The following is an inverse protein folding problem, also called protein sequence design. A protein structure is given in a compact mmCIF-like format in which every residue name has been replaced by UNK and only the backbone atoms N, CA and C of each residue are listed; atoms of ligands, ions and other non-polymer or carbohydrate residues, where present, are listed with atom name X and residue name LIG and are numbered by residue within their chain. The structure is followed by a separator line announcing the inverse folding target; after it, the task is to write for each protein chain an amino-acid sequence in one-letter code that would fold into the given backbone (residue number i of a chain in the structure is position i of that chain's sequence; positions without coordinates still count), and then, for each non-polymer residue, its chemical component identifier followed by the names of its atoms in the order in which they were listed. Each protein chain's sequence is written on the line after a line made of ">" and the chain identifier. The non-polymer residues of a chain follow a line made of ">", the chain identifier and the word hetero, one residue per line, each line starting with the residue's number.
data_IF_517148868558
#
_entry.id   IF_517148868558
#
_cell.length_a   1.000
_cell.length_b   1.000
_cell.length_c   1.000
_cell.angle_alpha   90.00
_cell.angle_beta   90.00
_cell.angle_gamma   90.00
#
_symmetry.space_group_name_H-M   'P 1'
#
loop_
_entity.id
_entity.type
_entity.pdbx_description
1 polymer ?
#
# COMPACT_ATOMS: atom_id res chain seq x y z
N UNK A 1 10.36 15.10 2.60
CA UNK A 1 9.20 15.53 1.23
C UNK A 1 9.71 14.05 0.01
N UNK A 2 11.00 13.49 0.40
CA UNK A 2 11.74 11.80 -0.05
C UNK A 2 10.45 10.81 -0.17
N UNK A 3 9.71 10.75 1.19
CA UNK A 3 8.76 9.95 1.36
C UNK A 3 7.98 10.02 0.69
N UNK A 4 7.58 10.97 -0.18
CA UNK A 4 6.03 11.10 -0.90
C UNK A 4 6.43 10.66 -2.38
N UNK A 5 7.88 10.59 -2.80
CA UNK A 5 8.05 10.87 -3.87
C UNK A 5 8.95 9.04 -4.42
N UNK A 6 9.02 8.41 -2.70
CA UNK A 6 9.25 7.11 -2.78
C UNK A 6 7.45 6.29 -3.29
N UNK A 7 6.78 6.68 -2.52
CA UNK A 7 5.50 6.28 -2.75
C UNK A 7 4.94 6.39 -3.85
N UNK A 8 5.06 7.54 -4.65
CA UNK A 8 4.56 7.46 -5.22
C UNK A 8 5.11 6.78 -6.63
N UNK A 9 6.43 6.93 -6.81
CA UNK A 9 7.12 5.98 -7.74
C UNK A 9 6.93 4.06 -7.33
N UNK A 10 6.83 3.81 -6.00
CA UNK A 10 6.49 2.73 -5.62
C UNK A 10 4.80 2.19 -6.03
N UNK A 11 3.81 2.99 -6.13
CA UNK A 11 2.69 3.08 -6.64
C UNK A 11 2.65 3.32 -7.62
N UNK A 12 3.31 3.66 -9.11
CA UNK A 12 3.39 3.54 -10.35
C UNK A 12 4.22 2.25 -10.91
N UNK A 13 5.23 1.79 -9.89
CA UNK A 13 5.71 0.10 -10.20
C UNK A 13 4.35 -0.64 -10.28
N UNK A 14 3.61 -0.54 -9.00
CA UNK A 14 2.64 -1.54 -8.28
C UNK A 14 1.76 -1.83 -9.48
N UNK A 15 1.30 -0.08 -10.02
CA UNK A 15 0.11 0.25 -11.27
C UNK A 15 0.86 -0.71 -12.08
N UNK A 16 2.21 -1.30 -12.59
CA UNK A 16 2.72 -1.90 -13.78
C UNK A 16 2.55 -3.26 -13.35
N UNK A 17 2.15 -3.84 -12.33
CA UNK A 17 2.02 -4.78 -12.14
C UNK A 17 0.46 -5.10 -12.51
N UNK A 18 0.43 -6.61 -13.50
CA UNK A 18 -1.31 -6.71 -13.59
C UNK A 18 -1.89 -7.27 -12.58
N UNK A 19 -1.44 -7.89 -11.81
CA UNK A 19 -1.54 -8.88 -10.43
C UNK A 19 -2.60 -7.62 -9.56
N UNK A 20 -1.68 -6.19 -9.24
CA UNK A 20 -2.10 -5.59 -8.06
C UNK A 20 -3.12 -4.85 -8.90
N UNK A 21 -3.00 -4.23 -9.94
CA UNK A 21 -4.50 -3.56 -11.03
C UNK A 21 -5.22 -4.49 -10.90
N UNK A 22 -5.09 -5.69 -11.12
CA UNK A 22 -6.33 -6.50 -10.86
C UNK A 22 -7.23 -6.36 -9.24
N UNK A 23 -6.05 -6.47 -8.57
CA UNK A 23 -6.46 -6.12 -7.12
C UNK A 23 -7.56 -5.25 -6.68
N UNK A 24 -6.38 -3.74 -7.23
CA UNK A 24 -7.24 -2.53 -6.97
C UNK A 24 -8.34 -2.39 -7.83
N UNK A 25 -8.29 -3.14 -8.93
CA UNK A 25 -10.07 -2.93 -9.59
C UNK A 25 -11.22 -4.04 -8.72
N UNK A 26 -10.62 -4.72 -8.24
CA UNK A 26 -11.35 -5.74 -7.66
C UNK A 26 -11.75 -5.13 -6.39
N UNK A 27 -11.26 -4.01 -5.77
CA UNK A 27 -11.40 -3.52 -4.74
C UNK A 27 -12.28 -2.06 -5.38
N UNK A 28 -12.06 -1.56 -6.17
CA UNK A 28 -12.60 -0.79 -6.96
C UNK A 28 -14.11 -1.07 -7.36
N UNK A 29 -14.47 -1.93 -7.80
CA UNK A 29 -15.47 -2.73 -8.29
C UNK A 29 -16.06 -3.26 -6.78
N UNK A 30 -15.59 -3.23 -5.66
CA UNK A 30 -16.25 -3.54 -4.52
C UNK A 30 -17.22 -2.67 -4.01
N UNK A 31 -18.53 -2.82 -3.64
CA UNK A 31 -19.79 -2.19 -3.29
C UNK A 31 -20.03 -1.33 -2.13
N UNK A 32 -18.89 -1.84 -0.87
CA UNK A 32 -18.81 -1.07 0.34
C UNK A 32 -17.16 -0.35 0.30
N UNK A 33 -16.52 -0.21 -0.94
CA UNK A 33 -15.56 0.72 -0.95
C UNK A 33 -16.48 1.92 -2.03
N UNK A 34 -16.71 1.32 -3.06
CA UNK A 34 -17.27 1.88 -3.65
C UNK A 34 -18.96 3.21 -2.82
N UNK A 35 -19.07 2.99 -1.83
CA UNK A 35 -20.35 3.07 -0.84
C UNK A 35 -19.36 4.40 -0.47
N UNK A 36 -18.43 3.92 0.24
CA UNK A 36 -16.94 4.91 1.19
C UNK A 36 -16.79 6.49 0.01
N UNK A 37 -16.09 5.65 -1.07
CA UNK A 37 -15.76 6.36 -2.05
C UNK A 37 -16.66 7.47 -2.33
N UNK A 38 -17.99 7.27 -2.66
CA UNK A 38 -19.00 8.15 -2.92
C UNK A 38 -19.34 9.20 -1.66
N UNK A 39 -19.41 8.48 -0.51
CA UNK A 39 -19.34 9.28 0.32
C UNK A 39 -18.19 10.32 0.82
N UNK A 40 -17.18 9.77 0.66
CA UNK A 40 -16.08 10.70 0.59
C UNK A 40 -16.32 11.97 -0.27
N UNK A 41 -16.40 11.39 -1.55
CA UNK A 41 -16.70 12.99 -2.59
C UNK A 41 -17.80 13.65 -2.50
N UNK A 42 -18.65 12.64 -1.58
CA UNK A 42 -20.17 13.91 -1.56
C UNK A 42 -19.41 14.77 -0.29
N UNK A 43 -18.26 14.70 0.59
CA UNK A 43 -17.95 15.40 1.50
C UNK A 43 -17.37 17.23 0.93
N UNK A 44 -17.90 17.96 1.47
CA UNK A 44 -17.56 19.43 1.37
C UNK A 44 -15.98 19.89 0.61
N UNK A 45 -15.18 18.78 1.64
CA UNK A 45 -13.56 18.86 1.54
C UNK A 45 -13.40 18.29 0.58
N UNK A 46 -14.05 17.39 -0.12
CA UNK A 46 -13.65 16.72 -1.71
C UNK A 46 -13.93 17.56 -2.64
N UNK A 47 -15.24 17.93 -2.33
CA UNK A 47 -15.45 18.70 -3.29
C UNK A 47 -15.28 20.15 -3.84
N UNK A 48 -14.64 20.96 -2.67
CA UNK A 48 -14.03 22.24 -2.63
C UNK A 48 -12.24 21.69 -3.41
N UNK A 49 -11.45 20.47 -2.87
CA UNK A 49 -10.79 20.35 -3.56
C UNK A 49 -10.36 20.09 -5.37
N UNK A 50 -11.63 18.65 -5.24
CA UNK A 50 -11.80 18.84 -6.46
C UNK A 50 -12.34 20.13 -7.76
N UNK A 51 -12.59 20.93 -7.02
CA UNK A 51 -13.10 22.05 -7.86
C UNK A 51 -11.89 22.90 -7.97
N UNK A 52 -11.22 23.03 -6.93
CA UNK A 52 -9.57 24.21 -7.20
C UNK A 52 -8.69 23.13 -8.06
N UNK A 53 -8.42 21.80 -7.41
CA UNK A 53 -7.70 20.93 -9.12
C UNK A 53 -7.82 21.10 -10.26
N UNK A 54 -9.29 21.19 -10.22
CA UNK A 54 -10.07 21.31 -11.71
C UNK A 54 -9.67 22.98 -12.56
N UNK A 55 -9.91 23.80 -11.60
CA UNK A 55 -9.64 25.09 -11.80
C UNK A 55 -7.95 25.35 -11.82
N UNK A 56 -6.87 24.93 -11.45
CA UNK A 56 -5.70 24.74 -11.58
C UNK A 56 -5.33 23.65 -12.50
N UNK A 57 -6.26 22.54 -13.33
CA UNK A 57 -5.96 22.05 -14.58
C UNK A 57 -6.19 22.43 -15.66
N UNK A 58 -7.03 23.48 -15.52
CA UNK A 58 -7.70 24.18 -17.00
C UNK A 58 -6.84 25.47 -17.07
N UNK A 59 -5.99 26.21 -16.17
CA UNK A 59 -4.72 26.64 -16.05
C UNK A 59 -3.23 25.87 -17.04
N UNK A 60 -3.08 26.03 -18.16
CA UNK A 60 -2.14 25.18 -18.78
C UNK A 60 -0.93 25.44 -18.22
N UNK A 61 -0.20 26.69 -17.83
CA UNK A 61 0.93 26.95 -17.12
C UNK A 61 1.10 25.81 -15.89
N UNK A 62 0.20 26.01 -15.17
CA UNK A 62 -0.29 25.13 -13.89
C UNK A 62 0.00 23.88 -13.86
N UNK A 63 -0.84 23.03 -14.93
CA UNK A 63 -0.98 21.88 -15.58
C UNK A 63 0.52 21.39 -16.11
N UNK A 64 1.34 22.38 -16.46
CA UNK A 64 2.47 22.10 -17.23
C UNK A 64 3.63 21.84 -15.36
N UNK A 65 3.58 22.74 -14.90
CA UNK A 65 4.53 22.95 -13.70
C UNK A 65 4.29 22.30 -12.56
N UNK A 66 2.85 21.41 -12.23
CA UNK A 66 2.30 20.67 -11.72
C UNK A 66 2.67 18.67 -12.30
N UNK A 67 3.24 18.91 -13.85
CA UNK A 67 3.63 17.40 -14.35
C UNK A 67 5.03 17.50 -14.61
N UNK A 68 5.87 18.77 -14.48
CA UNK A 68 6.85 18.74 -13.93
C UNK A 68 7.61 18.21 -13.33
N UNK A 69 7.05 19.14 -11.68
CA UNK A 69 7.34 18.35 -10.49
C UNK A 69 7.16 17.11 -10.30
N UNK A 70 5.85 16.82 -10.92
CA UNK A 70 5.76 14.91 -10.77
C UNK A 70 6.49 14.19 -11.38
N UNK A 71 6.64 14.69 -12.97
CA UNK A 71 7.65 14.11 -13.40
C UNK A 71 8.96 13.80 -12.66
N UNK A 72 9.87 15.08 -11.84
CA UNK A 72 10.89 15.86 -11.29
C UNK A 72 11.07 14.44 -9.54
N UNK A 73 9.70 14.06 -9.14
CA UNK A 73 9.58 13.83 -7.93
C UNK A 73 9.31 11.74 -8.33
N UNK A 74 9.03 11.87 -9.32
CA UNK A 74 9.32 10.88 -9.69
C UNK A 74 10.76 9.86 -10.44
N UNK A 75 11.60 10.76 -11.01
CA UNK A 75 12.64 10.09 -11.28
C UNK A 75 13.68 10.07 -10.21
N UNK A 76 13.14 11.17 -8.83
CA UNK A 76 13.90 11.10 -7.42
C UNK A 76 13.29 9.85 -7.14
N UNK A 77 12.04 9.78 -7.16
CA UNK A 77 11.78 8.36 -6.43
C UNK A 77 12.15 7.42 -6.87
N UNK A 78 12.17 7.05 -8.44
CA UNK A 78 12.79 5.58 -9.20
C UNK A 78 13.96 5.14 -8.82
N UNK A 79 14.70 6.39 -8.70
CA UNK A 79 16.48 6.58 -8.38
C UNK A 79 16.66 5.98 -7.00
N UNK A 80 15.58 6.41 -6.14
CA UNK A 80 15.67 6.21 -4.58
C UNK A 80 15.23 4.52 -4.17
N UNK A 81 14.17 4.06 -5.34
CA UNK A 81 13.70 2.60 -5.26
C UNK A 81 15.39 2.06 -5.73
N UNK A 82 15.62 2.27 -7.04
CA UNK A 82 16.72 1.32 -7.79
C UNK A 82 17.92 1.21 -6.59
N UNK A 83 18.40 2.46 -6.31
CA UNK A 83 19.13 2.29 -4.75
C UNK A 83 18.82 0.84 -3.65
N UNK A 84 17.74 1.41 -3.10
CA UNK A 84 17.07 -0.01 -2.51
C UNK A 84 16.55 -1.19 -2.83
N UNK A 85 16.21 -1.45 -3.93
CA UNK A 85 16.76 -2.54 -5.00
C UNK A 85 17.77 -3.15 -4.98
N UNK A 86 18.57 -2.11 -4.91
CA UNK A 86 20.45 -2.78 -5.25
C UNK A 86 20.77 -3.06 -3.70
N UNK A 87 20.72 -2.32 -2.91
CA UNK A 87 21.04 -3.02 -1.21
C UNK A 87 20.33 -3.97 -0.93
N UNK A 88 18.49 -3.91 -0.91
CA UNK A 88 18.22 -5.53 -0.90
C UNK A 88 18.79 -6.62 -1.34
N UNK A 89 18.79 -6.43 -2.56
CA UNK A 89 19.47 -7.77 -3.43
C UNK A 89 21.16 -7.69 -3.34
N UNK A 90 21.76 -6.91 -2.39
CA UNK A 90 23.03 -7.20 -1.81
C UNK A 90 22.75 -7.86 -0.56
N UNK A 91 21.84 -7.04 0.31
CA UNK A 91 21.37 -7.81 1.48
C UNK A 91 21.15 -9.67 1.51
N UNK A 92 20.32 -9.73 0.28
CA UNK A 92 19.49 -10.87 -0.47
C UNK A 92 21.03 -11.70 -0.77
N UNK A 93 22.01 -11.38 -1.01
CA UNK A 93 22.70 -12.47 -1.67
C UNK A 93 24.17 -12.81 -0.61
N UNK A 94 24.63 -11.33 0.42
CA UNK A 94 24.97 -11.79 1.83
C UNK A 94 24.36 -12.60 2.90
N UNK A 95 22.95 -12.62 2.54
CA UNK A 95 22.01 -13.51 3.40
C UNK A 95 21.79 -15.14 2.96
N UNK A 96 22.20 -15.36 1.42
CA UNK A 96 22.47 -16.26 0.94
C UNK A 96 23.17 -16.92 0.64
N UNK A 97 24.93 -16.41 1.32
CA UNK A 97 26.26 -17.02 1.37
C UNK A 97 26.15 -17.68 2.73
N UNK A 98 25.13 -17.11 3.70
CA UNK A 98 24.91 -17.83 5.16
C UNK A 98 24.30 -19.15 5.45
N UNK A 99 23.61 -19.46 4.60
CA UNK A 99 22.58 -20.68 4.30
C UNK A 99 22.78 -21.78 3.71
N UNK A 100 24.07 -22.19 3.47
CA UNK A 100 24.46 -23.85 2.91
C UNK A 100 25.39 -24.33 4.09
N UNK A 101 24.88 -24.58 5.60
CA UNK A 101 25.23 -25.24 6.74
C UNK A 101 24.56 -25.15 7.92
N UNK A 102 23.38 -25.73 7.88
CA UNK A 102 22.35 -26.32 8.88
C UNK A 102 21.15 -27.08 8.19
N UNK A 103 21.28 -28.14 7.20
CA UNK A 103 20.60 -28.91 6.77
C UNK A 103 20.95 -30.71 7.47
N UNK A 104 20.80 -30.91 8.69
CA UNK A 104 20.93 -32.45 9.48
C UNK A 104 20.32 -32.05 10.70
N UNK A 105 19.70 -33.16 11.16
CA UNK A 105 18.81 -32.66 12.33
C UNK A 105 17.91 -31.89 12.74
N UNK A 106 16.93 -31.59 13.20
CA UNK A 106 16.13 -32.45 13.60
C UNK A 106 14.88 -32.54 13.04
N UNK A 107 14.49 -33.41 12.40
CA UNK A 107 12.88 -33.95 12.11
C UNK A 107 12.15 -35.28 13.03
N UNK A 108 11.99 -34.89 14.51
CA UNK A 108 11.13 -35.39 15.27
C UNK A 108 10.75 -34.56 16.25
N UNK A 109 9.55 -34.71 17.13
CA UNK A 109 9.10 -34.56 17.92
C UNK A 109 8.22 -32.89 18.13
N UNK A 110 6.83 -33.80 18.95
CA UNK A 110 5.59 -32.44 19.43
C UNK A 110 4.74 -32.13 18.15
N UNK A 111 4.11 -33.09 17.49
CA UNK A 111 2.73 -33.12 17.94
C UNK A 111 2.56 -33.00 19.53
N UNK A 112 1.54 -31.65 19.96
CA UNK A 112 0.99 -32.08 20.94
C UNK A 112 0.92 -30.64 21.73
N UNK A 113 -0.05 -29.38 21.40
CA UNK A 113 -0.87 -28.39 21.98
C UNK A 113 -2.05 -27.90 21.23
N UNK A 114 -2.52 -28.47 21.06
CA UNK A 114 -4.05 -28.48 20.45
C UNK A 114 -5.32 -28.50 21.64
N UNK A 115 -5.44 -27.88 22.45
CA UNK A 115 -6.73 -27.36 23.27
C UNK A 115 -5.86 -26.29 24.16
N UNK A 116 -6.95 -25.34 23.78
CA UNK A 116 -7.07 -24.22 25.03
C UNK A 116 -8.11 -23.15 24.37
N UNK A 117 -9.15 -23.74 23.41
CA UNK A 117 -10.14 -22.60 23.14
C UNK A 117 -10.90 -22.47 24.80
N UNK A 118 -11.40 -21.15 25.49
CA UNK A 118 -11.53 -20.51 25.70
C UNK A 118 -11.22 -18.76 26.09
N UNK A 119 -12.17 -17.83 26.42
CA UNK A 119 -12.11 -16.60 27.32
C UNK A 119 -11.10 -15.80 26.68
N UNK A 120 -10.88 -14.43 26.46
CA UNK A 120 -11.34 -13.60 26.32
C UNK A 120 -11.66 -12.58 25.36
N UNK A 121 -13.43 -12.39 25.13
CA UNK A 121 -14.06 -11.82 24.62
C UNK A 121 -14.97 -11.28 25.35
N UNK A 122 -14.41 -9.90 26.22
CA UNK A 122 -15.68 -9.08 27.19
C UNK A 122 -16.78 -8.97 26.62
N UNK A 123 -17.67 -9.29 27.69
CA UNK A 123 -19.00 -9.19 27.74
C UNK A 123 -19.35 -8.20 27.20
N UNK A 124 -20.17 -8.29 25.50
CA UNK A 124 -21.33 -7.21 25.67
C UNK A 124 -22.32 -6.98 25.98
N UNK A 125 -23.26 -6.29 26.71
CA UNK A 125 -24.35 -6.75 27.51
C UNK A 125 -25.39 -6.28 26.46
N UNK A 126 -26.30 -7.54 25.86
CA UNK A 126 -27.07 -7.36 25.24
C UNK A 126 -28.30 -6.71 25.37
N UNK A 127 -28.54 -5.86 24.46
CA UNK A 127 -30.02 -5.10 23.74
C UNK A 127 -30.98 -4.74 25.06
N UNK A 128 -31.50 -3.78 25.74
CA UNK A 128 -32.85 -3.50 26.48
C UNK A 128 -33.03 -2.17 26.06
N UNK A 129 -33.54 -1.76 24.62
CA UNK A 129 -34.43 -0.76 24.94
C UNK A 129 -36.06 -1.04 23.81
N UNK A 130 -36.62 -0.85 25.16
CA UNK A 130 -38.21 -0.40 25.51
C UNK A 130 -38.29 0.21 24.42
#
# INVERSE_FOLDING_TARGET
>A
MAMNNLMLAQMMKDMQDPEMMREAQKLMQDPAFQAHMKKMMQSAGFQQAMAQTKQSLQDPEKAKELEEKAKKALEEGNKELEKIEQVRKELAEKQSEGEDKDKEDEAEDKKKAAVEEQEDIPDIPSLNLN
#
